data_IF_486715144281
#
_entry.id   IF_486715144281
#
_cell.length_a   1.000
_cell.length_b   1.000
_cell.length_c   1.000
_cell.angle_alpha   90.00
_cell.angle_beta   90.00
_cell.angle_gamma   90.00
#
_symmetry.space_group_name_H-M   'P 1'
#
loop_
_entity.id
_entity.type
_entity.pdbx_description
1 polymer ?
#
# COMPACT_ATOMS: atom_id res chain seq x y z
N UNK A 1 -16.88 -5.12 3.48
CA UNK A 1 -16.29 -3.96 3.55
C UNK A 1 -14.16 -4.72 2.96
N UNK A 2 -13.89 -5.30 3.68
CA UNK A 2 -12.44 -5.42 3.61
C UNK A 2 -12.24 -5.87 2.20
N UNK A 3 -12.35 -7.08 1.68
CA UNK A 3 -12.27 -6.97 0.33
C UNK A 3 -12.41 -5.88 -0.98
N UNK A 4 -13.68 -5.50 -0.99
CA UNK A 4 -14.02 -4.37 -1.49
C UNK A 4 -12.91 -2.88 -1.72
N UNK A 5 -12.08 -2.79 -0.20
CA UNK A 5 -11.09 -1.95 -0.08
C UNK A 5 -10.14 -2.66 -0.47
N UNK A 6 -9.83 -3.49 -0.59
CA UNK A 6 -8.31 -4.27 -1.36
C UNK A 6 -8.36 -4.19 -2.32
N UNK A 7 -9.41 -4.84 -2.84
CA UNK A 7 -9.76 -5.44 -4.48
C UNK A 7 -10.13 -3.97 -5.53
N UNK A 8 -10.73 -2.79 -4.69
CA UNK A 8 -11.23 -1.85 -5.96
C UNK A 8 -10.48 -0.84 -5.52
N UNK A 9 -10.09 -0.42 -4.17
CA UNK A 9 -9.57 0.77 -3.75
C UNK A 9 -8.05 0.60 -3.61
N UNK A 10 -7.45 -0.64 -3.48
CA UNK A 10 -6.16 -1.36 -3.35
C UNK A 10 -5.81 -0.60 -1.86
N UNK A 11 -6.36 -0.53 -1.11
CA UNK A 11 -6.05 0.35 0.67
C UNK A 11 -4.76 -0.65 0.78
N UNK A 12 -4.09 -0.63 1.87
CA UNK A 12 -3.59 -1.30 2.48
C UNK A 12 -4.31 -1.42 4.05
N UNK A 13 -3.76 -2.38 4.88
CA UNK A 13 -4.13 -2.76 5.99
C UNK A 13 -4.52 -1.47 7.37
N UNK A 14 -3.80 -0.24 7.22
CA UNK A 14 -3.65 0.64 8.07
C UNK A 14 -4.93 1.35 7.76
N UNK A 15 -5.15 1.47 6.42
CA UNK A 15 -6.58 2.61 6.38
C UNK A 15 -7.71 1.69 6.30
N UNK A 16 -7.86 0.46 6.19
CA UNK A 16 -8.75 -0.26 6.25
C UNK A 16 -9.01 -0.36 7.79
N UNK A 17 -8.09 -0.40 8.50
CA UNK A 17 -8.76 -0.48 9.85
C UNK A 17 -8.79 1.07 10.60
N UNK A 18 -8.56 2.11 9.57
CA UNK A 18 -8.97 3.31 10.66
C UNK A 18 -10.68 3.40 9.59
N UNK A 19 -10.95 2.78 8.75
CA UNK A 19 -12.18 2.90 8.17
C UNK A 19 -13.56 2.06 8.73
N UNK A 20 -13.27 1.01 9.54
CA UNK A 20 -13.58 0.33 10.18
C UNK A 20 -13.62 0.06 11.66
N UNK A 21 -12.38 0.95 12.27
CA UNK A 21 -12.98 1.61 13.50
C UNK A 21 -13.90 2.95 13.58
N UNK A 22 -13.66 3.75 12.60
CA UNK A 22 -14.80 4.67 12.14
C UNK A 22 -16.84 4.34 11.91
N UNK A 23 -16.63 2.50 11.60
CA UNK A 23 -17.49 1.92 11.69
C UNK A 23 -17.84 1.38 13.08
N UNK A 24 -17.08 1.68 14.42
CA UNK A 24 -17.27 1.46 15.69
C UNK A 24 -17.15 -0.02 15.51
N UNK A 25 -16.19 -0.83 14.83
CA UNK A 25 -16.17 -2.32 14.40
C UNK A 25 -15.29 -2.11 15.71
N UNK A 26 -15.24 -3.91 16.26
CA UNK A 26 -14.54 -3.62 17.38
C UNK A 26 -12.86 -4.47 17.08
N UNK A 27 -12.06 -4.26 17.71
CA UNK A 27 -10.57 -4.29 17.43
C UNK A 27 -10.26 -5.81 16.77
N UNK A 28 -10.89 -6.67 17.75
CA UNK A 28 -10.92 -8.27 17.58
C UNK A 28 -11.39 -8.31 15.61
N UNK A 29 -12.18 -8.22 15.90
CA UNK A 29 -13.25 -8.35 13.99
C UNK A 29 -12.37 -8.03 13.78
N UNK A 30 -11.62 -6.31 13.39
CA UNK A 30 -10.92 -6.24 12.90
C UNK A 30 -9.70 -6.56 12.29
N UNK A 31 -8.71 -7.15 13.40
CA UNK A 31 -7.67 -8.02 13.16
C UNK A 31 -7.95 -9.07 12.75
N UNK A 32 -9.17 -9.91 13.01
CA UNK A 32 -9.35 -10.78 11.99
C UNK A 32 -9.65 -10.92 10.61
N UNK A 33 -10.16 -9.81 10.18
CA UNK A 33 -11.12 -9.32 9.20
C UNK A 33 -9.59 -8.94 8.28
N UNK A 34 -8.66 -8.32 8.80
CA UNK A 34 -7.24 -8.24 7.87
C UNK A 34 -6.34 -9.46 8.07
N UNK A 35 -6.12 -10.38 8.83
CA UNK A 35 -5.36 -11.98 8.83
C UNK A 35 -5.99 -12.28 7.61
N UNK A 36 -7.06 -12.67 7.10
CA UNK A 36 -7.96 -13.21 6.05
C UNK A 36 -7.30 -12.43 4.69
N UNK A 37 -6.57 -10.97 4.10
CA UNK A 37 -6.40 -10.92 3.52
C UNK A 37 -5.57 -11.71 2.55
N UNK A 38 -5.97 -12.32 1.22
CA UNK A 38 -4.46 -12.73 0.75
C UNK A 38 -3.38 -12.12 0.64
N UNK A 39 -2.21 -12.94 0.89
CA UNK A 39 -0.96 -12.16 0.61
C UNK A 39 -0.27 -12.08 -0.55
N UNK A 40 -0.65 -12.63 -1.54
CA UNK A 40 -0.48 -12.65 -3.07
C UNK A 40 -1.23 -11.22 -3.56
N UNK A 41 -2.50 -11.50 -3.63
CA UNK A 41 -3.41 -9.84 -3.92
C UNK A 41 -2.42 -8.86 -3.19
N UNK A 42 -2.26 -8.55 -1.76
CA UNK A 42 -2.07 -7.65 -1.49
C UNK A 42 -0.75 -6.92 -1.51
N UNK A 43 0.34 -8.27 -2.06
CA UNK A 43 1.67 -7.69 -2.42
C UNK A 43 1.52 -7.07 -3.97
N UNK A 44 0.93 -7.66 -4.57
CA UNK A 44 0.40 -7.12 -6.18
C UNK A 44 -0.26 -5.77 -6.17
N UNK A 45 -1.23 -5.51 -5.69
CA UNK A 45 -1.41 -4.07 -5.35
C UNK A 45 -0.82 -3.11 -5.01
N UNK A 46 0.14 -3.57 -4.19
CA UNK A 46 1.78 -2.46 -3.47
C UNK A 46 1.92 -2.46 -4.46
N UNK A 47 2.65 -3.97 -5.44
CA UNK A 47 3.76 -3.60 -5.91
C UNK A 47 2.98 -2.26 -7.78
N UNK A 48 2.09 -2.99 -8.10
CA UNK A 48 1.16 -2.29 -8.87
C UNK A 48 0.93 -0.97 -8.81
N UNK A 49 0.92 -0.44 -7.24
CA UNK A 49 0.96 0.98 -7.21
C UNK A 49 2.17 1.78 -6.92
N UNK A 50 2.98 1.15 -6.63
CA UNK A 50 4.60 1.71 -6.39
C UNK A 50 5.11 2.09 -7.97
N UNK A 51 4.93 0.80 -8.79
CA UNK A 51 5.20 0.76 -10.45
C UNK A 51 4.01 2.12 -10.58
N UNK A 52 3.00 2.28 -11.12
CA UNK A 52 2.07 3.06 -11.63
C UNK A 52 2.38 4.96 -10.71
N UNK A 53 3.11 4.48 -9.53
CA UNK A 53 3.29 5.90 -9.51
C UNK A 53 4.92 6.37 -9.84
N UNK A 54 5.87 5.62 -9.92
CA UNK A 54 7.19 5.82 -10.08
C UNK A 54 7.21 6.24 -11.45
N UNK A 55 6.06 6.43 -12.33
CA UNK A 55 5.64 6.40 -13.82
C UNK A 55 5.46 7.92 -13.77
N UNK A 56 4.40 7.83 -12.51
CA UNK A 56 4.63 9.57 -12.84
C UNK A 56 5.14 10.47 -12.46
N UNK A 57 6.51 10.19 -11.83
CA UNK A 57 7.57 10.91 -11.67
C UNK A 57 8.06 11.58 -12.48
N UNK A 58 8.33 12.59 -12.08
CA UNK A 58 9.26 13.76 -13.04
C UNK A 58 11.08 13.38 -13.58
N UNK A 59 11.38 13.35 -14.15
CA UNK A 59 12.64 13.27 -14.85
C UNK A 59 13.48 14.30 -14.31
N UNK A 60 15.16 13.65 -13.91
CA UNK A 60 15.73 14.42 -13.28
C UNK A 60 15.87 14.37 -11.68
N UNK A 61 14.81 13.58 -10.86
CA UNK A 61 14.86 13.24 -9.95
C UNK A 61 15.65 12.00 -9.44
N UNK A 62 16.32 12.08 -7.74
CA UNK A 62 17.40 11.26 -7.96
C UNK A 62 16.46 10.30 -6.85
N UNK A 63 17.32 8.98 -6.85
CA UNK A 63 16.48 7.75 -6.78
C UNK A 63 15.90 8.12 -4.80
N UNK A 64 16.46 8.43 -4.08
CA UNK A 64 16.31 8.64 -2.78
C UNK A 64 14.98 9.70 -3.18
N UNK A 65 15.36 10.49 -3.80
CA UNK A 65 13.87 11.65 -4.09
C UNK A 65 12.71 10.77 -4.49
N UNK A 66 12.76 9.78 -5.88
CA UNK A 66 12.30 8.75 -6.00
C UNK A 66 11.20 8.15 -5.13
N UNK A 67 12.16 7.65 -4.09
CA UNK A 67 11.22 6.89 -3.25
C UNK A 67 11.03 7.36 -1.91
N UNK A 68 11.25 8.22 -2.12
CA UNK A 68 10.40 8.87 -1.01
C UNK A 68 9.06 9.52 -1.20
N UNK A 69 8.85 9.96 -2.64
CA UNK A 69 7.31 10.05 -3.65
C UNK A 69 7.10 8.75 -3.37
N UNK A 70 7.14 7.91 -3.67
CA UNK A 70 6.52 6.37 -3.89
C UNK A 70 6.07 5.82 -2.30
N UNK A 71 6.95 6.11 -1.63
CA UNK A 71 6.69 5.76 -0.45
C UNK A 71 5.64 6.61 0.59
N UNK A 72 5.55 8.03 0.44
CA UNK A 72 4.47 9.13 0.63
C UNK A 72 3.29 8.62 0.11
N UNK A 73 3.35 8.39 -1.24
CA UNK A 73 2.17 7.94 -1.64
C UNK A 73 1.34 6.11 -1.19
N UNK A 74 2.11 5.35 -1.00
CA UNK A 74 2.05 4.11 -0.65
C UNK A 74 1.11 4.17 0.88
N UNK A 75 2.01 5.27 1.58
CA UNK A 75 1.55 5.51 2.98
C UNK A 75 0.21 6.43 3.33
N UNK A 76 -0.25 7.47 1.64
CA UNK A 76 -1.83 7.89 1.17
C UNK A 76 -2.13 6.54 0.95
N UNK A 77 -2.47 5.43 0.88
CA UNK A 77 -2.86 4.23 0.42
C UNK A 77 -3.13 2.94 2.15
N UNK A 78 -2.45 3.46 2.45
CA UNK A 78 -2.53 2.54 4.28
C UNK A 78 -1.62 1.71 4.15
N UNK A 79 -0.41 1.90 3.53
CA UNK A 79 0.64 0.61 3.28
C UNK A 79 1.86 1.18 4.58
N UNK A 80 2.32 0.46 5.54
CA UNK A 80 3.23 0.67 6.43
C UNK A 80 4.67 0.63 6.18
N UNK A 81 5.54 0.92 7.22
CA UNK A 81 7.02 0.31 7.03
C UNK A 81 7.50 -1.12 6.36
N UNK A 82 6.35 -2.21 6.93
CA UNK A 82 6.48 -3.28 7.23
C UNK A 82 5.98 -3.84 5.70
N UNK A 83 5.19 -3.33 5.00
CA UNK A 83 5.23 -3.28 4.13
C UNK A 83 6.17 -3.20 2.48
N UNK A 84 6.60 -1.99 2.95
CA UNK A 84 7.48 -1.13 2.21
C UNK A 84 9.30 -2.32 1.62
N UNK A 85 9.12 -2.82 2.50
CA UNK A 85 10.11 -3.93 2.71
C UNK A 85 9.64 -5.08 1.42
N UNK A 86 8.86 -4.92 1.03
CA UNK A 86 8.32 -6.20 -0.38
C UNK A 86 8.44 -5.30 -1.13
N UNK A 87 8.83 -3.97 -1.33
CA UNK A 87 9.21 -3.28 -2.57
C UNK A 87 10.13 -2.98 -3.32
N UNK A 88 10.50 -3.73 -4.27
CA UNK A 88 12.03 -3.70 -4.73
C UNK A 88 11.84 -2.65 -5.74
N UNK A 89 12.85 -1.45 -4.64
CA UNK A 89 12.97 0.70 -5.22
C UNK A 89 13.95 0.39 -6.38
N UNK A 90 14.89 -0.75 -6.35
CA UNK A 90 16.18 -0.58 -7.40
C UNK A 90 15.43 -1.01 -8.48
N UNK A 91 14.61 -2.10 -9.02
CA UNK A 91 13.90 -2.37 -10.21
C UNK A 91 13.27 -1.42 -10.63
N UNK A 92 12.42 -0.48 -9.92
CA UNK A 92 11.64 0.23 -9.84
C UNK A 92 12.06 1.96 -10.88
N UNK A 93 13.43 1.85 -10.36
CA UNK A 93 14.11 3.03 -10.71
C UNK A 93 14.86 2.34 -11.89
N UNK A 94 15.36 1.40 -12.07
CA UNK A 94 16.53 1.21 -13.63
C UNK A 94 15.83 1.22 -14.72
N UNK A 95 14.54 1.60 -14.76
CA UNK A 95 13.80 1.91 -16.34
C UNK A 95 14.02 3.28 -16.71
#
# INVERSE_FOLDING_TARGET
FVQGKVNLKKWGKQKIRMGLIQHKISKELIDQGLKNIPKEKYDHNLSGLAEKKALTLKEGLSAFEKKGKVLRFLSSKGYSGEDFDRVDFSSLFSS
#
